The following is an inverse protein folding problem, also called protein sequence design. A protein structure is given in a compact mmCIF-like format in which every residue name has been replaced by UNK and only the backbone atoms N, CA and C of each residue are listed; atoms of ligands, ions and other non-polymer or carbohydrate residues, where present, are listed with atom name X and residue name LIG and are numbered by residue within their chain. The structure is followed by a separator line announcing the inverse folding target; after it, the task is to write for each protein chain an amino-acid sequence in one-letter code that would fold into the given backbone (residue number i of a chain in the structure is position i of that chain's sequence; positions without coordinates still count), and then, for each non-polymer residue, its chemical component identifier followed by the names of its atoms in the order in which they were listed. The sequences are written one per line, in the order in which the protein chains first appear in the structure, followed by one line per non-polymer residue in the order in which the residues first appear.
data_IF_809930057509
#
_entry.id   IF_809930057509
#
_cell.length_a   1.000
_cell.length_b   1.000
_cell.length_c   1.000
_cell.angle_alpha   90.00
_cell.angle_beta   90.00
_cell.angle_gamma   90.00
#
_symmetry.space_group_name_H-M   'P 1'
#
loop_
_entity.id
_entity.type
_entity.pdbx_description
1 polymer ?
#
# COMPACT_ATOMS: atom_id res chain seq x y z
N UNK A 1 38.57 27.35 16.58
CA UNK A 1 37.83 27.71 15.44
C UNK A 1 37.91 26.95 14.78
N UNK A 2 36.23 25.80 14.38
CA UNK A 2 36.48 24.63 13.49
C UNK A 2 35.17 24.73 12.83
N UNK A 3 35.23 24.46 11.18
CA UNK A 3 34.12 24.84 10.13
C UNK A 3 33.86 23.44 10.38
N UNK A 4 31.75 23.99 10.01
CA UNK A 4 30.87 23.06 10.31
C UNK A 4 30.90 22.81 8.22
N UNK A 5 31.08 21.51 8.67
CA UNK A 5 30.67 21.08 6.65
C UNK A 5 29.38 20.93 6.64
N UNK A 6 29.20 21.70 5.92
CA UNK A 6 27.59 21.49 5.38
C UNK A 6 27.62 20.12 4.61
N UNK A 7 27.01 18.92 5.09
CA UNK A 7 26.36 17.68 4.46
C UNK A 7 25.56 18.30 3.44
N UNK A 8 26.11 18.12 1.88
CA UNK A 8 24.91 18.43 0.98
C UNK A 8 24.92 16.58 0.67
N UNK A 9 23.56 16.34 0.53
CA UNK A 9 23.16 14.92 0.10
C UNK A 9 22.31 14.98 -1.13
N UNK A 10 22.36 15.07 -1.86
CA UNK A 10 21.99 14.85 -3.70
C UNK A 10 21.06 14.01 -3.48
N UNK A 11 19.90 15.00 -3.99
CA UNK A 11 18.36 13.84 -4.57
C UNK A 11 19.11 13.34 -5.64
N UNK A 12 19.72 11.31 -5.56
CA UNK A 12 19.68 11.03 -6.93
C UNK A 12 17.78 10.25 -7.03
N UNK A 13 17.36 10.61 -7.99
CA UNK A 13 16.50 10.15 -8.46
C UNK A 13 16.39 8.88 -9.26
N UNK A 14 16.94 7.86 -8.93
CA UNK A 14 16.90 6.52 -10.26
C UNK A 14 16.12 6.07 -10.08
N UNK A 15 15.13 6.79 -11.41
CA UNK A 15 13.87 5.74 -12.03
C UNK A 15 14.62 4.65 -13.26
N UNK A 16 14.62 3.88 -12.70
CA UNK A 16 15.19 2.47 -13.75
C UNK A 16 14.39 1.27 -12.84
N UNK A 17 13.44 0.21 -13.12
CA UNK A 17 13.03 -0.91 -13.01
C UNK A 17 12.40 -1.42 -11.58
N UNK A 18 11.31 -2.22 -11.62
CA UNK A 18 11.12 -2.99 -10.89
C UNK A 18 11.64 -2.97 -9.57
N UNK A 19 10.95 -2.67 -8.24
CA UNK A 19 11.39 -3.05 -6.91
C UNK A 19 10.25 -2.17 -5.83
N UNK A 20 8.95 -2.43 -5.62
CA UNK A 20 8.62 -1.89 -4.78
C UNK A 20 8.71 -2.52 -3.05
N UNK A 21 10.13 -1.90 -2.72
CA UNK A 21 10.55 -2.01 -1.60
C UNK A 21 9.63 -1.39 -0.21
N UNK A 22 8.70 -2.75 -0.24
CA UNK A 22 7.96 -2.29 1.11
C UNK A 22 9.08 -2.50 2.21
N UNK A 23 9.76 -1.51 2.45
CA UNK A 23 10.41 -1.38 3.80
C UNK A 23 9.98 -1.51 5.44
N UNK A 24 9.54 -2.98 5.76
CA UNK A 24 9.20 -3.38 6.92
C UNK A 24 10.29 -3.91 7.83
N UNK A 25 10.99 -3.27 8.23
CA UNK A 25 12.17 -3.50 8.91
C UNK A 25 12.03 -2.84 10.64
N UNK A 26 11.58 -4.24 11.45
CA UNK A 26 12.04 -3.87 13.01
C UNK A 26 12.01 -2.92 14.43
N UNK A 27 10.70 -3.17 14.61
CA UNK A 27 10.26 -2.83 16.36
C UNK A 27 12.19 -2.91 16.90
N UNK A 28 12.40 -2.28 17.67
CA UNK A 28 13.22 -1.94 19.03
C UNK A 28 13.09 -0.87 19.30
N UNK A 29 12.80 -1.00 20.99
CA UNK A 29 12.80 0.16 21.98
C UNK A 29 11.10 0.73 22.04
N UNK A 30 10.42 0.53 23.38
CA UNK A 30 11.49 0.31 24.60
C UNK A 30 10.41 1.59 25.30
N UNK A 31 9.15 1.14 26.02
CA UNK A 31 8.75 2.41 26.92
C UNK A 31 6.89 1.77 27.48
N UNK A 32 7.08 1.25 28.34
CA UNK A 32 6.33 0.79 29.48
C UNK A 32 5.58 2.13 30.37
N UNK A 33 4.76 2.55 30.05
CA UNK A 33 4.03 3.05 31.14
C UNK A 33 2.60 3.04 31.30
N UNK A 34 1.82 2.11 32.25
CA UNK A 34 0.86 1.96 32.50
C UNK A 34 0.26 2.79 33.03
N UNK A 35 -1.17 3.71 32.62
CA UNK A 35 -2.02 4.57 33.06
C UNK A 35 -3.81 3.48 33.23
N UNK A 36 -4.33 4.26 34.27
CA UNK A 36 -5.78 3.32 34.40
C UNK A 36 -6.80 3.40 33.44
N UNK A 37 -7.54 2.34 33.88
CA UNK A 37 -8.61 2.42 32.78
C UNK A 37 -9.43 3.30 33.27
N UNK A 38 -10.20 4.33 32.59
CA UNK A 38 -11.34 5.19 33.20
C UNK A 38 -11.80 5.34 31.41
N UNK A 39 -13.12 4.61 31.24
CA UNK A 39 -13.92 5.07 30.29
C UNK A 39 -14.07 5.91 29.42
N UNK A 40 -14.37 5.25 28.13
CA UNK A 40 -15.03 5.17 26.80
C UNK A 40 -14.65 6.76 25.96
N UNK A 41 -14.19 6.78 25.25
CA UNK A 41 -14.31 7.33 23.88
C UNK A 41 -13.67 6.81 22.63
N UNK A 42 -14.41 6.23 21.58
CA UNK A 42 -13.98 5.59 20.59
C UNK A 42 -12.95 6.71 19.88
N UNK A 43 -11.51 6.45 19.92
CA UNK A 43 -10.64 6.99 19.38
C UNK A 43 -10.71 7.25 17.33
N UNK A 44 -11.37 8.42 17.49
CA UNK A 44 -11.58 8.76 15.57
C UNK A 44 -10.40 8.04 15.07
N UNK A 45 -10.53 7.55 14.24
CA UNK A 45 -10.61 7.34 12.92
C UNK A 45 -9.42 8.50 12.11
N UNK A 46 -8.43 9.20 12.88
CA UNK A 46 -7.36 9.88 11.73
C UNK A 46 -6.21 9.08 11.87
N UNK A 47 -5.51 8.56 11.46
CA UNK A 47 -4.01 8.49 10.63
C UNK A 47 -4.28 7.99 9.31
N UNK A 48 -4.51 9.42 8.64
CA UNK A 48 -4.00 9.73 7.64
C UNK A 48 -3.31 8.41 6.41
N UNK A 49 -4.26 7.78 5.80
CA UNK A 49 -3.99 7.19 4.64
C UNK A 49 -5.10 7.61 3.94
N UNK A 50 -4.93 8.64 2.55
CA UNK A 50 -5.93 8.56 1.68
C UNK A 50 -6.40 7.40 0.70
N UNK A 51 -6.83 6.80 1.36
CA UNK A 51 -7.39 5.86 0.31
C UNK A 51 -8.48 4.45 1.50
N UNK A 52 -9.65 4.29 1.21
CA UNK A 52 -10.48 3.81 1.64
C UNK A 52 -10.07 1.96 1.07
N UNK A 53 -10.73 1.41 1.63
CA UNK A 53 -10.88 -0.35 1.48
C UNK A 53 -11.29 -0.59 -0.06
N UNK A 54 -12.10 0.39 -0.36
CA UNK A 54 -12.80 0.47 -1.42
C UNK A 54 -11.89 1.30 -2.53
N UNK A 55 -10.90 1.93 -2.66
CA UNK A 55 -10.31 2.78 -3.11
C UNK A 55 -8.61 1.63 -3.34
N UNK A 56 -8.68 0.82 -1.88
CA UNK A 56 -7.61 -0.07 -2.18
C UNK A 56 -7.75 -1.01 -3.57
N UNK A 57 -9.44 -1.72 -3.33
CA UNK A 57 -9.92 -2.54 -4.58
C UNK A 57 -9.64 -1.99 -6.19
N UNK A 58 -9.81 -0.79 -6.40
CA UNK A 58 -10.00 0.08 -8.01
C UNK A 58 -8.45 -0.21 -8.01
N UNK A 59 -7.77 0.13 -6.81
CA UNK A 59 -6.18 0.19 -7.22
C UNK A 59 -5.91 -0.69 -7.62
N UNK A 60 -6.06 -1.96 -6.78
CA UNK A 60 -5.34 -3.20 -7.58
C UNK A 60 -5.92 -3.64 -8.69
N UNK A 61 -7.00 -3.44 -8.95
CA UNK A 61 -7.63 -3.43 -10.48
C UNK A 61 -6.96 -2.92 -11.62
N UNK A 62 -6.81 -1.50 -11.29
CA UNK A 62 -6.05 -0.86 -12.11
C UNK A 62 -4.65 -1.56 -12.23
N UNK A 63 -3.63 -1.94 -11.01
CA UNK A 63 -2.82 -2.10 -11.33
C UNK A 63 -2.22 -3.72 -12.10
N UNK A 64 -2.77 -4.47 -11.95
CA UNK A 64 -3.30 -5.96 -12.36
C UNK A 64 -3.52 -5.70 -13.77
N UNK A 65 -4.11 -4.38 -14.40
CA UNK A 65 -4.72 -4.67 -15.30
C UNK A 65 -3.12 -3.70 -16.59
N UNK A 66 -2.62 -3.11 -16.12
CA UNK A 66 -0.97 -2.60 -16.81
C UNK A 66 -0.81 -3.44 -16.08
N UNK A 67 -0.22 -4.47 -15.36
CA UNK A 67 0.84 -5.43 -15.36
C UNK A 67 0.43 -6.72 -16.21
N UNK A 68 -0.65 -6.66 -17.00
CA UNK A 68 -1.53 -7.81 -17.57
C UNK A 68 -0.89 -7.69 -19.12
N UNK A 69 -1.10 -5.90 -19.30
CA UNK A 69 -0.39 -5.50 -20.97
C UNK A 69 0.88 -5.93 -21.02
N UNK A 70 2.04 -5.37 -19.96
CA UNK A 70 3.36 -6.29 -19.58
C UNK A 70 4.13 -7.58 -19.87
N UNK A 71 2.67 -8.38 -18.74
CA UNK A 71 3.27 -10.27 -19.21
C UNK A 71 2.65 -10.43 -20.71
N UNK A 72 1.42 -9.71 -21.50
CA UNK A 72 1.09 -10.05 -22.67
C UNK A 72 2.17 -9.45 -23.61
N UNK A 73 2.81 -8.48 -23.56
CA UNK A 73 3.90 -7.91 -24.60
C UNK A 73 5.57 -9.02 -24.17
N UNK A 74 5.26 -9.34 -22.84
CA UNK A 74 6.56 -10.32 -22.52
C UNK A 74 6.43 -12.01 -23.23
N UNK A 75 5.00 -12.16 -23.48
CA UNK A 75 4.44 -13.27 -23.64
C UNK A 75 4.66 -14.31 -22.41
N UNK A 76 4.64 -13.92 -21.13
CA UNK A 76 3.95 -14.46 -19.67
C UNK A 76 2.93 -15.18 -19.38
N UNK A 77 2.15 -15.60 -20.15
CA UNK A 77 1.00 -16.29 -20.52
C UNK A 77 0.40 -16.88 -19.02
N UNK A 78 1.19 -17.39 -18.56
CA UNK A 78 0.35 -17.64 -16.85
C UNK A 78 0.76 -16.48 -16.14
N UNK A 79 1.31 -15.57 -16.10
CA UNK A 79 1.06 -14.32 -15.52
C UNK A 79 0.41 -13.50 -15.89
N UNK A 80 -0.28 -13.31 -17.37
CA UNK A 80 -1.49 -12.73 -17.38
C UNK A 80 -2.50 -13.39 -17.10
N UNK A 81 -2.50 -14.56 -16.92
CA UNK A 81 -3.68 -15.27 -16.40
C UNK A 81 -3.96 -14.95 -15.12
N UNK A 82 -2.89 -14.84 -14.28
CA UNK A 82 -2.95 -14.77 -12.85
C UNK A 82 -3.21 -13.20 -12.29
N UNK A 83 -2.74 -12.12 -13.40
CA UNK A 83 -3.14 -10.90 -13.21
C UNK A 83 -4.99 -10.33 -13.47
N UNK A 84 -5.13 -11.24 -14.58
CA UNK A 84 -6.65 -11.42 -15.25
C UNK A 84 -7.51 -11.91 -13.82
N UNK A 85 -7.25 -12.61 -13.30
CA UNK A 85 -7.82 -13.12 -12.17
C UNK A 85 -8.04 -12.60 -10.69
N UNK A 86 -6.59 -11.72 -10.80
CA UNK A 86 -6.41 -10.86 -9.66
C UNK A 86 -7.26 -9.42 -9.44
N UNK A 87 -7.76 -9.09 -10.95
CA UNK A 87 -8.34 -8.23 -11.25
C UNK A 87 -9.92 -8.27 -11.17
N UNK A 88 -10.26 -9.66 -11.00
CA UNK A 88 -11.50 -10.06 -11.35
C UNK A 88 -11.85 -10.08 -9.40
N UNK A 89 -11.10 -10.86 -8.97
CA UNK A 89 -11.51 -10.89 -7.88
C UNK A 89 -12.10 -9.32 -6.75
N UNK A 90 -10.90 -8.30 -7.12
CA UNK A 90 -10.80 -7.55 -6.44
C UNK A 90 -12.24 -6.97 -6.83
N UNK A 91 -12.79 -6.67 -8.52
CA UNK A 91 -14.04 -6.41 -8.88
C UNK A 91 -15.22 -6.98 -7.98
N UNK A 92 -14.85 -8.26 -7.53
CA UNK A 92 -15.95 -9.38 -6.83
C UNK A 92 -15.92 -8.92 -5.42
N UNK A 93 -14.86 -8.68 -4.81
CA UNK A 93 -14.85 -8.02 -3.42
C UNK A 93 -15.41 -6.59 -3.59
N UNK A 94 -15.07 -5.92 -4.42
CA UNK A 94 -15.74 -4.53 -4.26
C UNK A 94 -17.40 -4.79 -4.53
N UNK A 95 -17.90 -5.32 -5.38
CA UNK A 95 -19.40 -5.46 -5.30
C UNK A 95 -19.75 -6.01 -4.27
N UNK A 96 -19.10 -7.26 -3.26
CA UNK A 96 -19.45 -7.67 -1.92
C UNK A 96 -19.87 -6.76 -1.15
N UNK A 97 -18.91 -5.53 -1.28
CA UNK A 97 -18.76 -4.51 0.04
C UNK A 97 -19.12 -3.20 -0.69
N UNK A 98 -19.64 -3.52 -1.45
CA UNK A 98 -20.87 -2.01 -1.94
C UNK A 98 -22.59 -3.15 -1.93
N UNK A 99 -22.55 -4.20 -1.86
CA UNK A 99 -23.57 -5.44 -1.62
C UNK A 99 -24.15 -5.05 0.52
N UNK A 100 -23.13 -5.10 1.05
CA UNK A 100 -22.77 -5.16 2.20
C UNK A 100 -23.29 -3.75 2.80
N UNK A 101 -22.94 -2.64 1.98
CA UNK A 101 -22.95 -1.21 2.68
C UNK A 101 -24.66 -0.69 2.86
N UNK A 102 -25.57 -1.16 1.29
CA UNK A 102 -26.83 -1.06 0.91
C UNK A 102 -27.60 -2.06 1.76
N UNK A 103 -27.42 -2.76 2.92
CA UNK A 103 -27.85 -3.74 3.43
C UNK A 103 -27.65 -3.37 5.33
#
# INVERSE_FOLDING_TARGET
MRPRVAAGKGVSLYIYGVGIGLGLLSSIGGGRKRKPPGRRRPASDETGGEGGPDDALVLIAVAASELAKLAQHHKFEVLDHLLAMTRLEADQQLRARSRRKLS
#
